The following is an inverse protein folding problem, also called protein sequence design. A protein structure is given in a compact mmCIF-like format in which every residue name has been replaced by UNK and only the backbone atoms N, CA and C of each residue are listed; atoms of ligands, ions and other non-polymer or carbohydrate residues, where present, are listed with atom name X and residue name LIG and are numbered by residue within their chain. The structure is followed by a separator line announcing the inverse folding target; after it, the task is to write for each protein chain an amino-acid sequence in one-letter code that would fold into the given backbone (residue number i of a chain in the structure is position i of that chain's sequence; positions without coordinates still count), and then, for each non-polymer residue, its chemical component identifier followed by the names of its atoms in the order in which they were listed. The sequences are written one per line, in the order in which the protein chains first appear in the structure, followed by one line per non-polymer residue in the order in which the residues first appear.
data_IF_354469314293
#
_entry.id   IF_354469314293
#
_cell.length_a   1.000
_cell.length_b   1.000
_cell.length_c   1.000
_cell.angle_alpha   90.00
_cell.angle_beta   90.00
_cell.angle_gamma   90.00
#
_symmetry.space_group_name_H-M   'P 1'
#
loop_
_entity.id
_entity.type
_entity.pdbx_description
1 polymer ?
#
# COMPACT_ATOMS: atom_id res chain seq x y z
N UNK A 1 -22.36 -0.58 -4.90
CA UNK A 1 -21.96 0.50 -3.97
C UNK A 1 -19.71 0.22 -4.19
N UNK A 2 -20.14 1.47 -5.12
CA UNK A 2 -18.64 1.04 -5.84
C UNK A 2 -18.12 3.01 -5.85
N UNK A 3 -18.12 3.13 -4.41
CA UNK A 3 -17.55 4.55 -4.59
C UNK A 3 -15.83 4.86 -4.89
N UNK A 4 -15.98 5.21 -5.36
CA UNK A 4 -14.74 5.82 -6.25
C UNK A 4 -13.54 6.27 -5.16
N UNK A 5 -12.85 5.58 -4.70
CA UNK A 5 -11.54 5.79 -3.96
C UNK A 5 -10.69 7.20 -4.30
N UNK A 6 -11.07 8.57 -4.13
CA UNK A 6 -11.09 9.88 -4.58
C UNK A 6 -9.30 10.27 -4.19
N UNK A 7 -8.73 9.53 -4.66
CA UNK A 7 -6.99 10.09 -4.44
C UNK A 7 -6.99 10.89 -5.88
N UNK A 8 -7.37 12.04 -5.53
CA UNK A 8 -7.47 13.23 -6.37
C UNK A 8 -5.99 13.79 -6.23
N UNK A 9 -5.02 12.85 -7.30
CA UNK A 9 -3.91 14.02 -7.35
C UNK A 9 -3.72 12.98 -8.28
N UNK A 10 -3.33 13.86 -9.66
CA UNK A 10 -2.62 13.05 -10.89
C UNK A 10 -1.16 12.25 -10.74
N UNK A 11 -1.46 11.28 -11.06
CA UNK A 11 -0.24 10.74 -10.68
C UNK A 11 0.89 11.03 -11.93
N UNK A 12 1.37 11.98 -11.81
CA UNK A 12 2.96 12.46 -13.06
C UNK A 12 3.71 10.93 -13.09
N UNK A 13 3.28 10.04 -14.45
CA UNK A 13 3.48 8.73 -14.55
C UNK A 13 4.36 8.36 -13.83
N UNK A 14 5.36 8.32 -13.27
CA UNK A 14 6.82 8.03 -12.75
C UNK A 14 5.63 6.75 -11.32
N UNK A 15 4.78 8.07 -10.97
CA UNK A 15 4.17 7.67 -9.47
C UNK A 15 3.05 6.70 -9.59
N UNK A 16 2.42 6.30 -10.66
CA UNK A 16 1.63 4.54 -11.15
C UNK A 16 3.04 3.90 -11.67
N UNK A 17 3.53 3.82 -12.24
CA UNK A 17 4.79 2.33 -12.13
C UNK A 17 5.45 2.18 -10.86
N UNK A 18 5.64 3.16 -10.15
CA UNK A 18 5.76 3.35 -8.70
C UNK A 18 5.09 2.60 -7.84
N UNK A 19 3.77 2.62 -7.97
CA UNK A 19 2.50 1.86 -7.35
C UNK A 19 2.37 0.68 -7.79
N UNK A 20 2.14 0.30 -9.18
CA UNK A 20 2.43 -1.03 -9.38
C UNK A 20 3.26 -1.94 -8.98
N UNK A 21 4.44 -1.88 -9.20
CA UNK A 21 5.61 -2.24 -8.63
C UNK A 21 5.57 -2.39 -6.89
N UNK A 22 5.13 -1.60 -5.84
CA UNK A 22 5.41 -1.04 -4.63
C UNK A 22 4.13 -2.06 -4.08
N UNK A 23 2.88 -2.42 -5.32
CA UNK A 23 1.57 -2.76 -4.13
C UNK A 23 1.52 -4.12 -3.79
N UNK A 24 2.84 -5.23 -4.20
CA UNK A 24 2.64 -5.94 -3.97
C UNK A 24 3.73 -6.27 -2.47
N UNK A 25 4.29 -5.29 -2.26
CA UNK A 25 5.01 -4.99 -0.74
C UNK A 25 3.63 -4.18 0.14
N UNK A 26 2.39 -3.61 -0.51
CA UNK A 26 1.77 -3.17 0.77
C UNK A 26 1.28 -3.94 1.43
N UNK A 27 0.66 -5.13 0.64
CA UNK A 27 -0.35 -6.27 1.40
C UNK A 27 0.72 -7.18 2.45
N UNK A 28 2.77 -6.96 2.20
CA UNK A 28 2.73 -7.86 3.24
C UNK A 28 3.89 -9.03 2.76
N UNK A 29 3.72 -8.86 1.12
CA UNK A 29 4.35 -9.76 0.09
C UNK A 29 5.42 -9.25 0.00
N UNK A 30 6.74 -10.15 -0.25
CA UNK A 30 8.28 -9.86 -0.71
C UNK A 30 7.73 -8.58 -1.95
N UNK A 31 8.60 -7.93 -2.18
CA UNK A 31 8.28 -7.17 -3.41
C UNK A 31 8.76 -7.86 -4.73
N UNK A 32 8.39 -8.27 -6.03
CA UNK A 32 8.75 -8.95 -7.19
C UNK A 32 10.52 -8.56 -7.30
N UNK A 33 10.79 -7.36 -6.69
CA UNK A 33 12.10 -6.86 -7.41
C UNK A 33 12.92 -5.51 -6.20
N UNK A 34 14.50 -6.31 -6.22
CA UNK A 34 15.19 -5.41 -5.29
C UNK A 34 14.90 -4.00 -5.12
N UNK A 35 15.31 -3.38 -3.99
CA UNK A 35 14.78 -1.83 -4.03
C UNK A 35 15.65 -0.86 -5.11
N UNK A 36 16.86 -1.48 -5.40
CA UNK A 36 18.42 -1.20 -6.26
C UNK A 36 17.00 -1.11 -7.96
N UNK A 37 16.95 -2.07 -8.02
CA UNK A 37 15.95 -2.48 -9.31
C UNK A 37 15.08 -1.71 -9.57
N UNK A 38 14.37 -1.10 -8.77
CA UNK A 38 13.09 -0.28 -8.82
C UNK A 38 13.74 1.28 -8.86
N UNK A 39 14.54 0.99 -8.32
CA UNK A 39 15.35 2.89 -8.45
C UNK A 39 16.00 3.02 -9.36
N UNK A 40 16.98 1.87 -10.18
CA UNK A 40 16.85 2.01 -11.57
C UNK A 40 15.72 2.32 -12.63
N UNK A 41 14.89 1.71 -12.60
CA UNK A 41 13.94 1.70 -13.41
C UNK A 41 13.01 3.08 -13.58
N UNK A 42 13.04 3.51 -12.34
CA UNK A 42 12.36 5.01 -11.97
C UNK A 42 13.41 5.99 -12.12
N UNK A 43 14.31 5.98 -12.84
CA UNK A 43 15.31 7.10 -12.25
C UNK A 43 15.20 7.36 -10.89
N UNK A 44 15.38 7.10 -9.86
CA UNK A 44 15.59 7.42 -8.67
C UNK A 44 16.59 6.80 -7.96
N UNK A 45 17.00 7.16 -6.59
CA UNK A 45 17.65 6.25 -5.53
C UNK A 45 17.27 5.52 -4.61
N UNK A 46 17.59 4.31 -4.33
CA UNK A 46 17.27 3.33 -3.63
C UNK A 46 16.76 3.35 -2.43
N UNK A 47 17.48 4.91 -1.60
CA UNK A 47 16.62 5.90 -0.51
C UNK A 47 15.57 6.39 -0.89
N UNK A 48 15.27 7.08 -2.15
CA UNK A 48 14.14 7.19 -2.55
C UNK A 48 12.93 6.85 -2.67
N UNK A 49 12.94 5.66 -3.45
CA UNK A 49 11.87 4.55 -3.18
C UNK A 49 11.83 4.01 -2.04
N UNK A 50 12.85 3.03 -1.11
CA UNK A 50 12.45 3.14 0.23
C UNK A 50 11.49 3.95 1.01
N UNK A 51 11.70 5.50 1.03
CA UNK A 51 11.00 6.54 1.35
C UNK A 51 9.63 6.71 1.05
N UNK A 52 9.87 6.28 -0.21
CA UNK A 52 8.17 6.62 -0.71
C UNK A 52 7.31 4.94 -0.76
N UNK A 53 7.76 4.14 -0.50
CA UNK A 53 7.37 2.82 -0.54
C UNK A 53 6.71 3.36 1.36
N UNK A 54 8.04 3.60 2.23
CA UNK A 54 7.04 3.91 3.66
C UNK A 54 5.53 4.93 4.07
N UNK A 55 6.21 6.04 3.15
CA UNK A 55 4.93 6.75 3.07
C UNK A 55 3.63 6.42 2.40
N UNK A 56 3.96 5.39 1.61
CA UNK A 56 2.43 4.32 0.99
C UNK A 56 2.03 3.62 1.72
N UNK A 57 2.80 2.56 2.55
CA UNK A 57 2.64 1.85 3.25
C UNK A 57 1.49 2.51 4.50
N UNK A 58 2.34 3.51 4.90
CA UNK A 58 1.78 4.74 6.11
C UNK A 58 0.27 4.67 6.00
N UNK A 59 0.38 5.56 4.45
CA UNK A 59 -0.72 6.00 3.50
C UNK A 59 -2.13 4.72 3.77
N UNK A 60 -1.98 4.19 2.90
CA UNK A 60 -2.41 2.59 2.92
C UNK A 60 -3.17 2.52 3.91
N UNK A 61 -2.40 1.92 5.01
CA UNK A 61 -2.74 1.03 6.54
C UNK A 61 -3.73 2.38 7.27
N UNK A 62 -3.37 3.42 6.70
CA UNK A 62 -4.75 4.64 7.81
C UNK A 62 -5.57 4.94 7.06
N UNK A 63 -5.88 4.32 5.20
CA UNK A 63 -7.24 4.10 4.40
C UNK A 63 -7.95 3.05 4.54
N UNK A 64 -6.58 2.31 5.35
CA UNK A 64 -7.30 0.63 5.33
C UNK A 64 -7.87 0.43 6.66
N UNK A 65 -7.10 1.02 7.64
CA UNK A 65 -7.97 0.97 8.77
C UNK A 65 -9.34 1.84 9.32
N UNK A 66 -9.46 3.16 8.24
CA UNK A 66 -10.67 3.98 8.26
C UNK A 66 -12.03 3.14 7.41
N UNK A 67 -11.76 2.11 6.55
CA UNK A 67 -12.44 1.44 5.63
C UNK A 67 -12.55 0.24 6.99
N UNK A 68 -12.00 -0.57 7.59
CA UNK A 68 -12.06 -1.35 8.75
C UNK A 68 -13.35 -0.71 9.31
N UNK A 69 -12.64 0.11 9.78
CA UNK A 69 -13.61 1.12 11.36
C UNK A 69 -15.09 1.19 10.73
N UNK A 70 -15.31 0.84 9.24
CA UNK A 70 -16.95 0.74 8.97
C UNK A 70 -17.60 -0.27 8.81
N UNK A 71 -16.61 -1.28 9.08
CA UNK A 71 -16.92 -2.96 9.11
C UNK A 71 -17.27 -3.56 10.41
N UNK A 72 -16.17 -3.09 11.43
CA UNK A 72 -17.25 -3.77 12.87
C UNK A 72 -17.52 -3.19 13.56
N UNK A 73 -18.02 -3.80 14.34
CA UNK A 73 -18.83 -3.43 15.41
C UNK A 73 -18.28 -2.43 16.90
N UNK A 74 -17.22 -2.75 16.54
CA UNK A 74 -16.29 -1.68 17.79
C UNK A 74 -15.35 -1.57 17.50
N UNK A 75 -14.72 -0.37 18.42
CA UNK A 75 -13.17 0.02 17.47
C UNK A 75 -11.66 -0.48 17.56
N UNK A 76 -12.21 -1.55 19.19
CA UNK A 76 -11.34 -2.58 19.58
C UNK A 76 -11.40 -3.76 18.37
N UNK A 77 -12.14 -4.01 17.35
CA UNK A 77 -11.88 -5.06 16.97
C UNK A 77 -11.30 -4.93 15.48
N UNK A 78 -10.73 -3.29 14.93
CA UNK A 78 -10.16 -2.86 13.81
C UNK A 78 -8.86 -3.53 13.48
N UNK A 79 -8.02 -3.53 14.95
CA UNK A 79 -6.43 -3.88 14.61
C UNK A 79 -6.62 -5.82 14.47
N UNK A 80 -7.62 -6.67 14.77
CA UNK A 80 -7.89 -7.68 14.66
C UNK A 80 -8.08 -8.00 13.20
N UNK A 81 -9.21 -7.22 12.71
CA UNK A 81 -9.54 -7.51 11.47
C UNK A 81 -8.48 -7.07 10.57
N UNK A 82 -7.72 -5.84 10.78
CA UNK A 82 -6.91 -5.73 9.52
C UNK A 82 -5.87 -6.75 9.97
N UNK A 83 -5.73 -7.74 10.76
CA UNK A 83 -4.64 -8.69 10.80
C UNK A 83 -4.86 -9.70 9.95
N UNK A 84 -6.62 -9.91 10.03
CA UNK A 84 -7.19 -11.42 9.64
C UNK A 84 -7.21 -11.03 7.65
N UNK A 85 -7.48 -9.67 7.78
CA UNK A 85 -7.56 -9.34 6.04
C UNK A 85 -6.50 -9.33 5.57
N UNK A 86 -5.57 -8.58 6.08
CA UNK A 86 -3.94 -8.86 5.52
C UNK A 86 -3.70 -10.43 5.45
N UNK A 87 -3.65 -11.24 6.23
CA UNK A 87 -3.39 -12.54 6.60
C UNK A 87 -4.00 -13.35 5.07
N UNK A 88 -5.17 -13.19 5.07
CA UNK A 88 -6.24 -13.70 4.10
C UNK A 88 -5.38 -13.36 2.78
N UNK A 89 -5.18 -11.89 2.77
CA UNK A 89 -4.51 -11.12 1.28
C UNK A 89 -3.33 -11.98 0.93
N UNK A 90 -2.33 -12.47 1.74
CA UNK A 90 -0.71 -12.86 1.54
C UNK A 90 -1.01 -14.28 1.43
N UNK A 91 -1.99 -15.19 1.45
CA UNK A 91 -2.03 -16.69 1.86
C UNK A 91 -2.57 -16.53 0.15
N UNK A 92 -2.91 -15.74 -0.98
CA UNK A 92 -3.19 -15.95 -2.21
C UNK A 92 -2.19 -15.22 -3.18
#
# INVERSE_FOLDING_TARGET
MRRKLSIQKAPTAGKEALFNLLADGLTGNALSEPYAELALKLGLTEAAVKMTVHRLRKRYGELLRLEVAQTVVTSAEIDQELRHLLSALAAK
#
